data_IF_827271817065
#
_entry.id   IF_827271817065
#
_cell.length_a   1.000
_cell.length_b   1.000
_cell.length_c   1.000
_cell.angle_alpha   90.00
_cell.angle_beta   90.00
_cell.angle_gamma   90.00
#
_symmetry.space_group_name_H-M   'P 1'
#
loop_
_entity.id
_entity.type
_entity.pdbx_description
1 polymer ?
#
# COMPACT_ATOMS: atom_id res chain seq x y z
N UNK A 1 -2.85 -1.97 11.91
CA UNK A 1 -2.14 -2.97 12.64
C UNK A 1 -3.32 -3.97 13.59
N UNK A 2 -2.91 -5.14 14.32
CA UNK A 2 -4.00 -5.72 14.73
C UNK A 2 -4.37 -5.07 16.22
N UNK A 3 -5.88 -5.37 17.04
CA UNK A 3 -6.29 -4.83 18.03
C UNK A 3 -5.57 -5.64 19.33
N UNK A 4 -4.39 -5.23 20.13
CA UNK A 4 -4.05 -6.14 21.44
C UNK A 4 -4.95 -6.99 22.20
N UNK A 5 -6.05 -6.23 22.21
CA UNK A 5 -7.23 -7.60 22.47
C UNK A 5 -7.71 -8.84 22.44
N UNK A 6 -7.41 -8.22 20.78
CA UNK A 6 -8.28 -9.03 19.84
C UNK A 6 -6.81 -10.62 19.50
N UNK A 7 -6.00 -9.97 19.74
CA UNK A 7 -4.53 -10.76 19.65
C UNK A 7 -4.40 -11.56 21.26
N UNK A 8 -5.07 -11.14 22.12
CA UNK A 8 -5.36 -11.82 23.35
C UNK A 8 -6.16 -12.84 23.65
N UNK A 9 -7.03 -12.33 22.91
CA UNK A 9 -8.52 -13.31 23.03
C UNK A 9 -8.50 -14.36 22.21
N UNK A 10 -7.23 -14.35 21.01
CA UNK A 10 -7.15 -15.18 19.95
C UNK A 10 -5.90 -15.42 19.61
N UNK A 11 -5.22 -15.82 20.62
CA UNK A 11 -3.50 -15.60 20.43
C UNK A 11 -3.25 -16.92 19.49
N UNK A 12 -4.11 -18.18 19.39
CA UNK A 12 -3.50 -19.06 18.69
C UNK A 12 -4.07 -19.32 17.09
N UNK A 13 -5.25 -17.86 16.91
CA UNK A 13 -5.64 -18.21 15.38
C UNK A 13 -4.77 -17.21 14.99
N UNK A 14 -3.53 -16.43 15.67
CA UNK A 14 -2.61 -15.33 15.09
C UNK A 14 -1.52 -15.85 14.91
N UNK A 15 -1.15 -17.32 16.17
CA UNK A 15 -0.11 -18.06 15.80
C UNK A 15 -0.46 -18.74 14.36
N UNK A 16 -1.38 -19.43 14.44
CA UNK A 16 -1.80 -20.12 12.76
C UNK A 16 -1.25 -19.14 11.55
N UNK A 17 -1.93 -17.72 11.83
CA UNK A 17 -1.94 -16.94 10.59
C UNK A 17 -0.18 -16.72 10.57
N UNK A 18 0.06 -16.41 11.32
CA UNK A 18 1.62 -16.17 11.02
C UNK A 18 2.46 -17.47 10.64
N UNK A 19 2.57 -18.69 11.10
CA UNK A 19 2.84 -19.58 10.21
C UNK A 19 2.21 -20.00 8.63
N UNK A 20 1.22 -19.90 8.73
CA UNK A 20 0.38 -19.79 7.18
C UNK A 20 1.05 -18.78 6.43
N UNK A 21 1.32 -17.36 6.54
CA UNK A 21 2.08 -16.19 5.68
C UNK A 21 4.06 -16.34 6.05
N UNK A 22 4.06 -17.47 6.41
CA UNK A 22 5.69 -17.67 6.73
C UNK A 22 6.11 -16.45 7.16
N UNK A 23 6.25 -16.76 7.99
CA UNK A 23 6.29 -15.45 9.12
C UNK A 23 6.96 -15.60 10.67
N UNK A 24 8.10 -15.39 11.33
CA UNK A 24 8.69 -16.24 12.32
C UNK A 24 8.89 -15.35 13.47
N UNK A 25 7.45 -14.21 13.54
CA UNK A 25 7.08 -13.04 14.61
C UNK A 25 7.25 -13.83 15.79
N UNK A 26 7.92 -13.59 16.66
CA UNK A 26 7.39 -14.05 17.97
C UNK A 26 5.89 -13.00 18.86
N UNK A 27 5.15 -14.18 18.82
CA UNK A 27 3.89 -13.02 18.92
C UNK A 27 4.11 -13.64 20.86
N UNK A 28 4.85 -14.60 21.56
CA UNK A 28 4.67 -14.61 22.82
C UNK A 28 5.37 -13.39 23.44
N UNK A 29 6.35 -13.08 23.06
CA UNK A 29 6.68 -11.64 23.84
C UNK A 29 5.89 -10.34 23.58
N UNK A 30 4.69 -10.26 22.70
CA UNK A 30 3.37 -9.28 23.00
C UNK A 30 2.29 -9.68 23.69
N UNK A 31 2.17 -10.70 24.25
CA UNK A 31 1.50 -11.65 24.94
C UNK A 31 1.70 -11.24 26.38
N UNK A 32 3.40 -11.12 26.55
CA UNK A 32 4.16 -11.11 28.12
C UNK A 32 4.37 -9.69 28.03
N UNK A 33 4.33 -8.66 27.17
CA UNK A 33 4.45 -7.14 27.08
C UNK A 33 3.22 -6.57 27.20
N UNK A 34 2.07 -6.97 27.14
CA UNK A 34 0.22 -7.14 27.23
C UNK A 34 0.39 -7.32 28.68
N UNK A 35 0.77 -8.38 29.04
CA UNK A 35 0.74 -8.80 30.41
C UNK A 35 1.08 -7.98 31.78
N UNK A 36 2.52 -7.52 31.30
CA UNK A 36 3.05 -6.63 32.27
C UNK A 36 2.47 -5.32 32.11
N UNK A 37 2.07 -5.14 31.16
CA UNK A 37 1.08 -3.27 30.81
C UNK A 37 -0.10 -3.57 31.72
N UNK A 38 -0.52 -4.40 31.91
CA UNK A 38 -1.71 -4.52 32.38
C UNK A 38 -1.75 -4.48 33.95
N UNK A 39 -0.67 -5.40 34.28
CA UNK A 39 0.18 -5.41 35.79
C UNK A 39 0.50 -4.10 35.94
N UNK A 40 1.08 -3.24 35.43
CA UNK A 40 1.65 -1.87 35.89
C UNK A 40 0.31 -0.97 36.00
N UNK A 41 -0.73 -0.99 35.27
CA UNK A 41 -1.85 0.18 35.05
C UNK A 41 -2.21 -0.37 36.07
N UNK A 42 -2.46 -1.46 36.59
CA UNK A 42 -3.44 -1.51 37.51
C UNK A 42 -2.62 -1.70 38.77
N UNK A 43 -1.75 -1.22 39.31
CA UNK A 43 -0.96 -0.93 40.03
C UNK A 43 -0.73 0.57 40.41
N UNK A 44 -0.68 1.01 39.32
CA UNK A 44 -0.84 2.57 39.46
C UNK A 44 -2.01 3.05 39.38
N UNK A 45 -3.07 2.55 39.55
CA UNK A 45 -4.30 2.53 39.10
C UNK A 45 -5.07 2.71 40.99
N UNK A 46 -4.36 1.55 41.35
CA UNK A 46 -4.46 1.25 42.88
C UNK A 46 -4.02 2.56 43.92
N UNK A 47 -2.38 2.58 43.34
CA UNK A 47 -2.11 3.65 44.30
C UNK A 47 -2.49 4.85 44.00
N UNK A 48 -2.99 5.58 42.70
CA UNK A 48 -3.09 6.78 42.42
C UNK A 48 -4.76 6.86 43.51
N UNK A 49 -5.57 5.86 43.03
CA UNK A 49 -6.50 5.81 44.37
C UNK A 49 -6.65 5.58 45.69
N UNK A 50 -5.56 5.19 46.32
CA UNK A 50 -5.43 5.02 47.15
C UNK A 50 -4.50 7.12 47.83
N UNK A 51 -3.74 7.36 47.00
CA UNK A 51 -3.38 8.63 47.08
C UNK A 51 -4.32 9.58 47.21
N UNK A 52 -5.44 9.49 46.02
CA UNK A 52 -6.69 10.24 46.14
C UNK A 52 -7.08 10.40 47.78
N UNK A 53 -7.82 9.31 48.25
CA UNK A 53 -8.24 9.37 49.26
C UNK A 53 -7.39 9.41 50.77
N UNK A 54 -5.84 9.12 50.62
CA UNK A 54 -5.28 9.51 51.59
C UNK A 54 -5.33 11.39 51.34
N UNK A 55 -5.20 11.79 50.54
CA UNK A 55 -5.27 13.14 50.16
C UNK A 55 -6.63 14.51 50.42
N UNK A 56 -7.82 13.50 50.69
CA UNK A 56 -9.03 14.14 51.07
C UNK A 56 -8.79 13.52 53.09
N UNK A 57 -8.47 12.79 53.50
CA UNK A 57 -8.44 12.69 55.14
C UNK A 57 -7.03 14.15 55.74
N UNK A 58 -5.84 14.19 54.92
CA UNK A 58 -5.09 15.08 55.43
C UNK A 58 -5.67 16.40 55.21
N UNK A 59 -6.53 16.64 54.09
CA UNK A 59 -6.99 18.35 53.95
C UNK A 59 -8.21 17.98 54.77
N UNK A 60 -8.89 17.14 55.63
CA UNK A 60 -9.66 16.87 56.27
C UNK A 60 -9.38 17.64 58.04
N UNK A 61 -7.61 16.58 58.16
CA UNK A 61 -7.47 16.42 59.39
C UNK A 61 -6.27 18.23 59.09
N UNK A 62 -5.64 18.99 58.78
CA UNK A 62 -5.31 20.33 58.96
C UNK A 62 -6.56 21.10 59.07
N UNK A 63 -8.00 20.94 58.16
CA UNK A 63 -9.10 21.48 58.82
C UNK A 63 -9.30 21.86 59.99
N UNK A 64 -9.32 20.34 60.88
CA UNK A 64 -9.76 20.60 62.38
C UNK A 64 -7.94 20.58 63.09
N UNK A 65 -6.96 21.42 62.40
CA UNK A 65 -5.82 21.47 63.54
C UNK A 65 -4.98 20.81 63.84
N UNK A 66 -5.12 19.12 63.20
CA UNK A 66 -4.64 17.84 63.59
C UNK A 66 -3.29 17.76 62.76
N UNK A 67 -2.77 16.97 63.35
CA UNK A 67 -0.91 16.61 62.53
C UNK A 67 -0.97 16.10 61.83
N UNK A 68 -0.74 16.08 60.36
CA UNK A 68 -0.83 15.29 59.33
C UNK A 68 0.47 14.74 58.77
N UNK A 69 1.55 15.68 59.47
CA UNK A 69 2.61 15.42 59.46
C UNK A 69 3.16 14.03 58.23
N UNK A 70 3.21 13.01 58.95
CA UNK A 70 3.45 11.49 59.01
C UNK A 70 2.09 11.17 57.56
N UNK A 71 1.33 11.51 57.60
CA UNK A 71 0.14 11.19 56.14
C UNK A 71 1.13 11.66 55.38
N UNK A 72 1.67 13.19 55.48
CA UNK A 72 1.89 13.75 54.04
C UNK A 72 3.25 12.80 53.65
N UNK A 73 4.00 12.79 54.46
CA UNK A 73 5.67 11.79 53.83
C UNK A 73 5.31 10.39 53.80
N UNK A 74 4.33 9.66 54.07
CA UNK A 74 3.64 8.59 53.40
C UNK A 74 2.95 8.76 52.01
N UNK A 75 2.51 9.77 51.43
CA UNK A 75 1.99 10.04 49.99
C UNK A 75 3.01 10.79 48.92
N UNK A 76 4.20 10.90 50.03
CA UNK A 76 5.49 11.66 48.97
C UNK A 76 6.19 10.39 48.94
N UNK A 77 6.32 9.40 49.59
CA UNK A 77 6.37 8.04 48.85
C UNK A 77 5.82 7.30 48.11
N UNK A 78 4.27 7.40 48.15
CA UNK A 78 3.48 6.75 47.22
C UNK A 78 3.47 7.91 45.50
N UNK A 79 3.84 8.73 45.99
CA UNK A 79 4.29 10.11 44.82
C UNK A 79 5.22 9.08 43.92
N UNK A 80 6.53 8.97 44.56
CA UNK A 80 7.92 8.69 43.75
C UNK A 80 7.32 7.12 43.58
N UNK A 81 6.89 6.21 44.32
CA UNK A 81 6.47 4.62 43.80
C UNK A 81 5.46 4.65 42.04
N UNK A 82 4.27 5.78 42.32
CA UNK A 82 3.83 6.18 40.66
C UNK A 82 4.60 6.63 39.75
N UNK A 83 5.49 7.05 40.28
CA UNK A 83 6.47 7.89 38.95
C UNK A 83 7.28 6.76 38.43
N UNK A 84 8.17 6.21 39.38
CA UNK A 84 8.73 5.41 38.80
C UNK A 84 7.98 3.98 38.30
N UNK A 85 6.66 3.44 38.55
CA UNK A 85 6.17 2.83 37.38
C UNK A 85 5.35 3.16 36.54
N UNK A 86 4.82 4.76 36.47
CA UNK A 86 4.65 5.36 35.13
C UNK A 86 5.35 5.31 34.39
N UNK A 87 6.98 5.71 34.42
CA UNK A 87 8.23 5.46 33.67
C UNK A 87 8.27 4.13 32.92
N UNK A 88 8.01 3.43 33.74
CA UNK A 88 8.55 1.19 33.29
C UNK A 88 7.53 1.64 32.40
N UNK A 89 6.36 2.12 32.80
CA UNK A 89 4.75 1.33 31.79
C UNK A 89 4.94 2.12 30.26
N UNK A 90 5.77 3.53 30.15
CA UNK A 90 5.81 3.90 29.10
C UNK A 90 6.79 3.46 28.51
N UNK A 91 7.77 3.05 29.32
CA UNK A 91 9.19 1.90 28.65
C UNK A 91 8.45 0.73 27.60
N UNK A 92 7.25 0.24 28.12
CA UNK A 92 6.55 -1.19 28.22
C UNK A 92 5.67 -0.99 26.99
N UNK A 93 5.14 0.57 27.22
CA UNK A 93 4.46 0.80 26.29
C UNK A 93 4.87 1.17 24.67
N UNK A 94 6.35 1.35 24.80
CA UNK A 94 6.84 2.06 23.42
C UNK A 94 7.12 0.72 22.86
N UNK A 95 7.89 -0.10 23.54
CA UNK A 95 8.13 -1.64 23.09
C UNK A 95 7.26 -2.71 22.51
N UNK A 96 5.92 -2.51 22.68
CA UNK A 96 4.61 -3.20 22.90
C UNK A 96 4.27 -2.37 21.59
N UNK A 97 4.29 -1.02 21.41
CA UNK A 97 3.53 -0.35 19.78
C UNK A 97 4.80 -0.99 19.00
N UNK A 98 5.80 -0.81 19.27
CA UNK A 98 7.01 -1.08 18.39
C UNK A 98 6.65 -2.61 17.70
N UNK A 99 6.17 -3.61 18.17
CA UNK A 99 5.97 -5.21 18.16
C UNK A 99 4.66 -5.05 17.18
N UNK A 100 3.75 -4.50 18.21
CA UNK A 100 2.27 -4.45 17.44
C UNK A 100 2.67 -4.22 15.55
N UNK A 101 3.68 -3.43 15.41
CA UNK A 101 3.43 -2.57 14.21
C UNK A 101 4.37 -3.40 13.36
N UNK A 102 5.22 -4.78 13.61
CA UNK A 102 5.38 -5.64 13.22
C UNK A 102 4.60 -6.72 12.69
N UNK A 103 3.27 -7.29 12.92
CA UNK A 103 2.29 -8.35 12.75
C UNK A 103 1.57 -7.93 11.55
N UNK A 104 1.87 -8.95 10.75
CA UNK A 104 0.99 -9.17 9.83
C UNK A 104 -0.27 -8.76 9.87
N UNK A 105 -1.60 -8.27 9.25
CA UNK A 105 -2.77 -8.33 9.18
C UNK A 105 -3.26 -10.23 8.97
N UNK A 106 -4.06 -10.17 9.71
CA UNK A 106 -5.30 -11.43 9.39
C UNK A 106 -5.43 -11.57 7.85
N UNK A 107 -5.46 -12.98 7.42
CA UNK A 107 -5.71 -13.35 6.25
C UNK A 107 -7.24 -13.59 6.62
N UNK A 108 -8.18 -13.34 5.50
CA UNK A 108 -9.63 -13.75 5.58
C UNK A 108 -9.86 -15.60 5.12
N UNK A 109 -10.77 -16.05 5.68
CA UNK A 109 -10.60 -17.71 5.67
C UNK A 109 -10.82 -17.63 4.11
N UNK A 110 -11.30 -17.03 3.44
CA UNK A 110 -11.38 -17.43 1.81
C UNK A 110 -10.27 -17.32 1.28
N UNK A 111 -9.23 -16.99 1.80
CA UNK A 111 -7.68 -17.21 1.46
C UNK A 111 -7.03 -18.18 1.44
N UNK A 112 -6.35 -18.66 0.11
CA UNK A 112 -5.74 -20.26 0.09
C UNK A 112 -4.45 -20.19 0.94
N UNK A 113 -4.38 -21.36 1.32
CA UNK A 113 -3.09 -21.66 2.43
C UNK A 113 -2.34 -21.83 1.22
N UNK A 114 -0.53 -21.56 1.00
CA UNK A 114 0.33 -21.63 0.32
C UNK A 114 1.37 -20.92 0.29
N UNK A 115 2.54 -21.44 -0.33
CA UNK A 115 3.74 -20.97 -0.03
C UNK A 115 4.56 -19.64 -0.94
N UNK A 116 4.22 -19.49 -2.02
CA UNK A 116 4.66 -18.49 -2.64
C UNK A 116 3.34 -18.02 -3.96
N UNK A 117 3.96 -17.25 -5.22
CA UNK A 117 3.39 -16.92 -6.38
C UNK A 117 2.61 -18.08 -7.10
N UNK A 118 3.63 -19.07 -6.89
CA UNK A 118 3.33 -20.51 -8.06
C UNK A 118 1.84 -21.26 -7.44
N UNK A 119 1.71 -20.82 -6.46
CA UNK A 119 0.46 -21.53 -5.54
C UNK A 119 -0.62 -20.41 -5.77
N UNK A 120 -0.82 -19.58 -6.26
CA UNK A 120 -2.24 -18.60 -6.15
C UNK A 120 -3.09 -19.10 -7.23
N UNK A 121 -4.06 -19.56 -7.21
CA UNK A 121 -5.69 -20.02 -7.92
C UNK A 121 -5.56 -18.92 -8.79
N UNK A 122 -6.24 -18.91 -10.18
CA UNK A 122 -6.64 -18.21 -11.27
C UNK A 122 -7.81 -18.03 -10.52
N UNK A 123 -8.62 -17.09 -10.71
CA UNK A 123 -10.21 -16.76 -10.37
C UNK A 123 -10.50 -16.97 -11.59
N UNK A 124 -10.57 -15.83 -12.67
CA UNK A 124 -10.89 -15.60 -13.81
C UNK A 124 -9.99 -15.40 -15.05
N UNK A 125 -10.74 -15.09 -16.08
CA UNK A 125 -9.85 -14.61 -17.00
C UNK A 125 -11.04 -13.66 -18.58
N UNK A 126 -10.05 -13.10 -18.99
CA UNK A 126 -10.49 -12.46 -20.07
C UNK A 126 -9.58 -12.57 -21.03
N UNK A 127 -10.19 -12.37 -22.23
CA UNK A 127 -9.23 -11.81 -23.67
C UNK A 127 -8.60 -13.06 -24.34
N UNK A 128 -8.45 -13.11 -25.57
CA UNK A 128 -7.98 -13.81 -26.37
C UNK A 128 -6.56 -13.57 -26.39
N UNK A 129 -5.39 -14.85 -26.53
CA UNK A 129 -4.18 -14.48 -26.70
C UNK A 129 -4.02 -14.08 -28.13
N UNK A 130 -3.53 -13.14 -28.95
CA UNK A 130 -3.14 -13.12 -30.11
C UNK A 130 -2.08 -13.70 -30.79
N UNK A 131 -2.23 -14.48 -31.67
CA UNK A 131 -1.30 -15.40 -32.23
C UNK A 131 -0.53 -14.94 -33.28
N UNK A 132 0.50 -14.40 -33.19
CA UNK A 132 1.31 -13.41 -34.08
C UNK A 132 1.94 -14.77 -35.19
N UNK A 133 1.76 -14.50 -36.38
CA UNK A 133 2.62 -15.00 -37.54
C UNK A 133 4.51 -14.88 -37.89
N UNK A 134 5.00 -14.31 -36.79
CA UNK A 134 6.22 -14.00 -36.29
C UNK A 134 6.34 -13.54 -35.29
N UNK A 135 8.05 -14.29 -34.51
CA UNK A 135 8.34 -14.10 -33.50
C UNK A 135 7.94 -12.19 -32.88
N UNK A 136 7.49 -12.48 -31.45
CA UNK A 136 6.63 -11.68 -30.90
C UNK A 136 8.49 -11.37 -30.09
N UNK A 137 8.51 -9.99 -29.77
CA UNK A 137 9.69 -8.59 -29.40
C UNK A 137 9.09 -8.52 -27.93
N UNK A 138 10.14 -8.60 -27.43
CA UNK A 138 9.64 -8.17 -25.82
C UNK A 138 9.72 -6.46 -26.36
N UNK A 139 9.10 -5.72 -25.17
CA UNK A 139 8.62 -4.41 -25.18
C UNK A 139 10.01 -3.65 -25.44
N UNK A 140 11.39 -3.73 -24.83
CA UNK A 140 12.23 -3.18 -24.56
C UNK A 140 12.88 -3.44 -26.15
N UNK A 141 13.37 -4.37 -26.98
CA UNK A 141 13.49 -4.49 -27.90
C UNK A 141 12.69 -3.75 -28.84
N UNK A 142 11.15 -3.39 -28.87
CA UNK A 142 10.63 -2.85 -29.44
C UNK A 142 11.20 -1.12 -29.34
N UNK A 143 11.14 -0.80 -28.20
CA UNK A 143 11.44 0.37 -27.85
C UNK A 143 12.68 1.15 -28.09
N UNK A 144 13.80 0.25 -28.24
CA UNK A 144 15.38 0.55 -28.56
C UNK A 144 15.66 0.45 -30.46
N UNK A 145 14.41 -0.12 -30.79
CA UNK A 145 14.65 -0.45 -32.38
C UNK A 145 13.58 0.65 -33.20
N UNK A 146 13.03 1.16 -32.05
CA UNK A 146 12.28 2.08 -32.83
C UNK A 146 12.46 3.83 -32.21
N UNK A 147 13.60 3.66 -31.32
CA UNK A 147 14.20 5.04 -30.80
C UNK A 147 13.39 5.61 -29.84
N UNK A 148 11.93 4.67 -29.16
CA UNK A 148 11.62 5.30 -28.11
C UNK A 148 11.35 5.15 -26.93
N UNK A 149 12.34 4.34 -26.51
CA UNK A 149 13.11 4.46 -25.32
C UNK A 149 14.51 4.11 -25.19
N UNK A 150 15.17 4.69 -24.35
CA UNK A 150 16.39 4.89 -23.87
C UNK A 150 17.01 4.47 -22.77
N UNK A 151 17.54 3.59 -22.49
CA UNK A 151 18.24 2.39 -21.22
C UNK A 151 20.04 3.10 -20.90
N UNK A 152 20.52 3.38 -21.91
CA UNK A 152 22.07 3.17 -22.00
C UNK A 152 21.80 4.97 -21.61
N UNK A 153 21.33 6.27 -21.72
CA UNK A 153 21.29 6.95 -21.03
C UNK A 153 20.60 7.61 -19.82
N UNK A 154 19.45 6.72 -19.46
CA UNK A 154 19.10 6.82 -18.28
C UNK A 154 20.22 6.14 -17.52
N UNK A 155 21.08 4.92 -17.75
CA UNK A 155 21.96 4.46 -17.03
C UNK A 155 23.02 5.11 -16.93
N UNK A 156 23.26 6.46 -17.32
CA UNK A 156 24.66 7.70 -17.70
C UNK A 156 24.12 8.62 -16.27
N UNK A 157 22.66 8.97 -15.62
CA UNK A 157 21.84 9.62 -15.10
C UNK A 157 21.57 9.57 -13.88
N UNK A 158 21.00 7.80 -13.94
CA UNK A 158 20.33 7.90 -12.51
C UNK A 158 20.73 5.84 -12.46
N UNK A 159 21.98 5.65 -13.10
CA UNK A 159 22.17 4.02 -13.41
C UNK A 159 20.69 3.14 -13.82
N UNK A 160 21.61 1.81 -13.23
CA UNK A 160 20.42 0.68 -13.82
C UNK A 160 18.50 0.88 -13.39
N UNK A 161 17.93 0.22 -14.30
CA UNK A 161 16.54 -0.07 -13.94
C UNK A 161 15.53 1.26 -14.34
N UNK A 162 16.63 2.75 -14.80
CA UNK A 162 15.52 3.76 -15.47
C UNK A 162 15.70 3.92 -16.58
N UNK A 163 14.19 4.32 -17.05
CA UNK A 163 14.78 4.71 -18.45
C UNK A 163 13.82 6.19 -19.35
N UNK A 164 14.80 6.73 -20.39
CA UNK A 164 13.73 7.90 -21.06
C UNK A 164 13.21 7.31 -21.37
N UNK A 165 12.04 7.79 -21.35
CA UNK A 165 10.75 7.77 -22.37
C UNK A 165 10.92 8.42 -23.40
N UNK A 166 11.06 8.37 -25.31
CA UNK A 166 11.17 9.38 -26.25
C UNK A 166 9.97 9.34 -27.03
N UNK A 167 9.68 11.03 -27.60
CA UNK A 167 8.98 11.03 -29.00
C UNK A 167 7.12 10.26 -28.54
N UNK A 168 7.38 9.59 -29.43
CA UNK A 168 5.50 9.04 -29.43
C UNK A 168 5.76 7.63 -27.65
N UNK A 169 6.62 7.11 -27.28
CA UNK A 169 6.81 6.47 -26.35
C UNK A 169 6.12 7.46 -25.12
N UNK A 170 6.78 9.06 -24.88
CA UNK A 170 6.44 9.49 -23.87
C UNK A 170 5.16 10.26 -24.09
N UNK A 171 4.52 10.21 -25.16
CA UNK A 171 3.16 10.76 -25.47
C UNK A 171 2.38 9.37 -25.28
N UNK A 172 2.88 8.22 -25.41
CA UNK A 172 1.80 6.94 -25.10
C UNK A 172 1.49 7.23 -23.45
N UNK A 173 2.74 6.75 -22.75
CA UNK A 173 2.60 6.84 -21.64
C UNK A 173 1.62 8.19 -20.74
N UNK A 174 1.41 9.14 -21.47
CA UNK A 174 0.60 10.24 -21.10
C UNK A 174 -0.89 9.87 -21.65
N UNK A 175 -1.12 9.63 -22.54
CA UNK A 175 -2.02 8.66 -22.79
C UNK A 175 -2.75 7.99 -21.97
N UNK A 176 -1.93 6.99 -21.68
CA UNK A 176 -2.23 5.75 -21.00
C UNK A 176 -3.11 6.31 -19.65
N UNK A 177 -2.14 7.22 -19.03
CA UNK A 177 -2.39 7.41 -17.52
C UNK A 177 -3.19 8.67 -17.61
N UNK A 178 -3.55 9.71 -18.58
CA UNK A 178 -4.92 10.54 -18.74
C UNK A 178 -6.02 9.46 -19.14
N UNK A 179 -5.74 7.84 -20.23
CA UNK A 179 -7.28 7.67 -20.37
C UNK A 179 -7.59 7.26 -18.61
N UNK A 180 -6.61 6.16 -17.71
CA UNK A 180 -7.29 5.62 -16.63
C UNK A 180 -7.75 6.54 -15.90
N UNK A 181 -6.66 7.93 -15.56
CA UNK A 181 -7.82 8.60 -15.25
C UNK A 181 -9.18 9.30 -15.36
N UNK A 182 -9.03 9.49 -16.47
CA UNK A 182 -10.84 9.59 -17.20
C UNK A 182 -11.54 8.53 -16.49
N UNK A 183 -11.35 7.30 -16.83
CA UNK A 183 -12.00 5.91 -16.87
C UNK A 183 -12.60 5.91 -15.26
N UNK A 184 -11.61 6.54 -14.55
CA UNK A 184 -11.94 6.28 -13.06
C UNK A 184 -12.83 7.22 -12.59
N UNK A 185 -12.42 8.25 -12.96
CA UNK A 185 -13.38 9.84 -12.52
C UNK A 185 -15.32 10.20 -13.10
N UNK A 186 -14.89 9.42 -14.81
CA UNK A 186 -16.06 9.59 -15.08
C UNK A 186 -17.05 8.96 -15.40
N UNK A 187 -16.56 6.90 -15.15
CA UNK A 187 -17.01 5.82 -15.26
C UNK A 187 -17.18 5.04 -14.06
N UNK A 188 -16.53 4.89 -12.93
CA UNK A 188 -15.92 4.30 -11.95
C UNK A 188 -16.37 5.59 -10.59
N UNK A 189 -16.79 6.38 -10.69
CA UNK A 189 -17.09 7.58 -9.31
C UNK A 189 -15.65 7.91 -8.31
N UNK A 190 -14.62 7.51 -8.76
CA UNK A 190 -13.32 8.42 -8.17
C UNK A 190 -13.13 9.47 -7.94
N UNK A 191 -12.85 10.14 -6.88
CA UNK A 191 -12.60 11.70 -7.27
C UNK A 191 -10.78 11.94 -6.99
N UNK A 192 -10.60 12.14 -8.49
CA UNK A 192 -9.07 12.43 -8.97
C UNK A 192 -8.78 13.63 -7.38
N UNK A 193 -7.06 13.10 -6.72
CA UNK A 193 -6.58 13.76 -6.12
C UNK A 193 -5.22 14.11 -6.49
N UNK A 194 -4.28 15.11 -6.61
CA UNK A 194 -2.95 15.49 -6.94
C UNK A 194 -2.86 15.46 -5.30
N UNK A 195 -1.40 14.84 -4.91
CA UNK A 195 -1.19 14.62 -3.40
C UNK A 195 0.47 14.60 -3.38
N UNK A 196 0.71 15.00 -2.27
CA UNK A 196 2.30 15.35 -2.43
C UNK A 196 3.19 13.88 -2.56
N UNK A 197 4.41 13.93 -3.36
CA UNK A 197 5.11 12.84 -3.52
C UNK A 197 6.27 12.72 -2.42
N UNK A 198 6.52 13.64 -1.29
CA UNK A 198 7.82 13.45 -0.29
C UNK A 198 6.43 13.25 1.28
N UNK A 199 6.14 12.19 1.56
CA UNK A 199 6.02 11.46 2.77
C UNK A 199 6.51 11.56 4.00
N UNK A 200 5.84 11.97 5.04
CA UNK A 200 6.12 12.13 6.55
C UNK A 200 6.46 10.03 7.08
N UNK A 201 6.79 9.69 7.86
CA UNK A 201 7.45 8.74 8.38
C UNK A 201 6.11 8.00 9.10
N UNK A 202 4.92 8.75 9.30
CA UNK A 202 3.93 8.83 10.17
C UNK A 202 3.01 8.45 9.11
N UNK A 203 2.90 8.82 7.77
CA UNK A 203 2.50 8.54 6.94
C UNK A 203 2.31 7.17 6.43
N UNK A 204 4.03 6.90 6.39
CA UNK A 204 4.56 5.23 6.15
C UNK A 204 3.94 4.32 6.73
N UNK A 205 3.86 4.69 8.14
CA UNK A 205 3.67 3.50 9.24
C UNK A 205 2.32 3.49 9.14
N UNK A 206 1.33 4.72 8.76
CA UNK A 206 0.09 4.86 8.36
C UNK A 206 -0.49 3.30 7.65
N UNK A 207 0.04 3.26 6.25
CA UNK A 207 -0.21 2.21 5.32
C UNK A 207 0.83 0.86 5.65
N UNK A 208 1.55 0.78 6.31
CA UNK A 208 2.03 -0.42 7.02
C UNK A 208 3.90 -0.61 6.03
N UNK A 209 4.29 0.44 5.50
CA UNK A 209 5.44 0.72 4.58
C UNK A 209 6.33 0.51 6.13
N UNK A 210 6.50 1.65 6.62
CA UNK A 210 6.88 1.49 7.97
C UNK A 210 6.63 0.15 8.95
N UNK A 211 7.49 -0.34 10.19
CA UNK A 211 8.97 0.10 10.16
C UNK A 211 9.72 -1.16 8.96
N UNK A 212 8.89 -1.99 8.57
CA UNK A 212 9.14 -3.53 7.90
C UNK A 212 9.62 -3.31 6.48
N UNK A 213 9.47 -2.10 5.12
CA UNK A 213 10.09 -2.01 4.37
C UNK A 213 11.15 -1.11 4.07
N UNK A 214 11.42 -0.54 5.10
CA UNK A 214 12.14 0.50 5.49
C UNK A 214 13.62 0.64 4.22
N UNK A 215 14.02 -0.47 4.18
CA UNK A 215 15.17 -0.66 2.92
C UNK A 215 14.96 -0.54 1.75
N UNK A 216 13.36 -0.72 1.12
CA UNK A 216 13.21 -0.49 -0.51
C UNK A 216 12.74 0.91 -0.39
N UNK A 217 12.61 1.74 0.47
CA UNK A 217 12.10 3.08 0.88
C UNK A 217 13.38 4.38 -0.10
N UNK A 218 13.11 4.95 -0.55
CA UNK A 218 13.97 6.27 -0.51
C UNK A 218 13.72 7.34 0.27
N UNK A 219 14.69 7.56 1.67
CA UNK A 219 14.13 8.13 2.37
C UNK A 219 15.05 9.61 1.96
N UNK A 220 14.93 11.16 2.57
CA UNK A 220 15.32 12.13 2.60
C UNK A 220 16.56 12.04 3.33
N UNK A 221 17.06 13.11 3.20
CA UNK A 221 18.57 13.18 4.32
C UNK A 221 18.30 13.91 5.58
N UNK A 222 18.91 13.24 6.53
CA UNK A 222 18.17 14.30 7.48
C UNK A 222 17.41 14.50 8.13
N UNK A 223 16.17 13.90 7.29
CA UNK A 223 14.79 14.27 7.40
C UNK A 223 13.88 12.94 7.66
N UNK A 224 12.84 12.80 8.55
CA UNK A 224 11.56 11.49 8.47
C UNK A 224 10.64 11.65 7.48
N UNK A 225 11.45 12.35 6.13
CA UNK A 225 10.75 11.98 5.00
C UNK A 225 11.27 10.80 4.18
N UNK A 226 10.31 10.70 3.28
CA UNK A 226 10.50 9.47 1.95
C UNK A 226 9.66 10.04 0.67
N UNK A 227 10.29 9.31 -0.34
CA UNK A 227 9.45 9.57 -1.55
C UNK A 227 8.77 8.76 -1.58
N UNK A 228 7.30 8.86 -2.46
CA UNK A 228 6.38 7.72 -2.17
C UNK A 228 6.45 7.19 -2.72
N UNK A 229 6.29 5.07 -2.30
CA UNK A 229 6.19 4.33 -3.32
C UNK A 229 5.16 3.85 -4.18
N UNK A 230 4.28 4.44 -3.71
CA UNK A 230 2.65 4.29 -4.47
C UNK A 230 1.56 5.45 -3.78
N UNK A 231 0.76 6.37 -4.71
CA UNK A 231 0.28 6.85 -3.80
C UNK A 231 -0.74 6.02 -3.37
N UNK A 232 -1.06 5.31 -2.55
CA UNK A 232 -1.75 4.58 -1.19
C UNK A 232 -1.32 4.64 -0.34
N UNK A 233 -0.06 5.82 -0.18
CA UNK A 233 0.05 6.14 1.08
C UNK A 233 -0.33 7.51 1.74
N UNK A 234 0.09 8.68 0.08
CA UNK A 234 -0.92 9.60 0.54
C UNK A 234 -2.40 9.96 0.50
N UNK A 235 -2.80 8.78 0.17
CA UNK A 235 -4.57 8.92 -0.33
C UNK A 235 -4.85 7.86 0.95
N UNK A 236 -4.30 6.97 1.46
CA UNK A 236 -4.85 6.18 2.83
C UNK A 236 -4.88 7.51 3.95
N UNK A 237 -3.54 8.02 3.91
CA UNK A 237 -3.56 9.17 5.11
C UNK A 237 -4.30 10.26 5.30
N UNK A 238 -4.96 10.45 3.95
CA UNK A 238 -6.27 11.59 3.58
C UNK A 238 -6.75 12.12 5.07
N UNK A 239 -7.70 11.04 5.60
CA UNK A 239 -8.19 11.43 6.46
C UNK A 239 -7.62 10.93 8.30
N UNK A 240 -6.28 10.64 8.26
CA UNK A 240 -5.38 10.44 9.31
C UNK A 240 -5.29 10.97 10.51
N UNK A 241 -6.44 10.49 11.53
CA UNK A 241 -6.64 11.35 12.68
C UNK A 241 -8.14 11.65 12.98
N UNK A 242 -8.68 11.31 11.66
CA UNK A 242 -10.16 11.89 11.54
C UNK A 242 -11.06 11.01 12.02
N UNK A 243 -12.53 11.62 12.22
CA UNK A 243 -13.40 10.66 12.72
C UNK A 243 -14.75 11.03 11.74
N UNK A 244 -15.04 10.42 10.69
CA UNK A 244 -15.99 10.57 9.88
C UNK A 244 -17.41 10.43 9.65
N UNK A 245 -18.59 11.60 8.92
CA UNK A 245 -19.68 11.10 9.20
C UNK A 245 -20.16 9.73 8.24
N UNK A 246 -20.39 8.54 9.10
CA UNK A 246 -20.61 7.30 7.64
C UNK A 246 -21.88 8.05 6.78
N UNK A 247 -22.74 9.03 6.91
CA UNK A 247 -23.02 9.14 5.53
C UNK A 247 -22.49 9.79 4.50
N UNK A 248 -20.99 10.12 4.54
CA UNK A 248 -19.95 9.92 3.23
C UNK A 248 -19.48 9.05 3.19
N UNK A 249 -19.81 7.94 4.01
CA UNK A 249 -19.02 6.56 3.38
C UNK A 249 -20.13 5.82 2.43
N UNK A 250 -18.92 5.00 1.02
CA UNK A 250 -17.88 4.90 0.81
C UNK A 250 -17.63 6.03 0.10
N UNK A 251 -15.79 6.48 0.20
CA UNK A 251 -15.54 7.20 -0.16
C UNK A 251 -14.22 6.77 -1.36
N UNK A 252 -14.11 7.05 -2.63
CA UNK A 252 -13.26 6.73 -3.50
C UNK A 252 -12.04 7.88 -3.92
N UNK A 253 -11.27 7.40 -3.55
CA UNK A 253 -10.26 8.24 -4.20
C UNK A 253 -8.86 7.91 -5.69
N UNK A 254 -8.60 8.51 -6.59
CA UNK A 254 -7.57 8.21 -7.43
C UNK A 254 -6.26 9.44 -7.89
N UNK A 255 -5.46 8.61 -7.82
CA UNK A 255 -4.03 9.50 -7.43
C UNK A 255 -3.49 9.24 -8.57
N UNK A 256 -2.39 9.69 -9.80
CA UNK A 256 -1.52 9.46 -10.39
C UNK A 256 0.03 10.21 -9.86
N UNK A 257 0.83 8.91 -9.63
CA UNK A 257 1.97 9.54 -9.03
C UNK A 257 2.82 8.79 -9.36
N UNK A 258 4.59 9.37 -9.47
CA UNK A 258 5.55 8.95 -9.22
C UNK A 258 5.66 8.22 -8.45
N UNK A 259 6.26 6.81 -8.70
CA UNK A 259 6.82 5.60 -7.61
C UNK A 259 7.60 5.35 -7.87
N UNK A 260 8.21 5.48 -6.27
CA UNK A 260 10.07 5.13 -6.14
C UNK A 260 10.22 4.30 -5.60
N UNK A 261 10.92 3.37 -5.60
CA UNK A 261 11.32 1.66 -4.66
C UNK A 261 12.29 1.31 -5.47
N UNK A 262 13.27 1.33 -4.14
CA UNK A 262 15.34 0.54 -4.11
C UNK A 262 15.14 -0.82 -4.89
N UNK A 263 13.68 -1.62 -4.61
CA UNK A 263 13.81 -2.94 -5.13
C UNK A 263 14.91 -3.90 -4.57
N UNK A 264 14.68 -3.52 -3.33
CA UNK A 264 16.30 -4.22 -2.36
C UNK A 264 16.10 -5.66 -3.08
N UNK A 265 14.89 -6.05 -2.86
CA UNK A 265 14.84 -8.15 -2.80
C UNK A 265 14.89 -8.38 -4.16
N UNK A 266 15.02 -7.76 -4.87
CA UNK A 266 14.57 -8.03 -6.65
C UNK A 266 15.90 -8.10 -7.12
N UNK A 267 17.16 -8.35 -6.32
CA UNK A 267 18.37 -8.90 -7.66
C UNK A 267 17.97 -10.01 -8.51
N UNK A 268 19.29 -9.53 -10.04
CA UNK A 268 18.65 -10.21 -11.00
C UNK A 268 17.35 -10.54 -11.42
N UNK A 269 16.46 -10.36 -11.29
CA UNK A 269 14.85 -10.40 -11.84
C UNK A 269 14.87 -9.29 -12.38
N UNK A 270 13.88 -9.17 -13.67
CA UNK A 270 13.53 -8.07 -14.82
C UNK A 270 14.30 -6.94 -14.59
N UNK A 271 15.76 -7.05 -15.13
CA UNK A 271 16.92 -6.30 -15.42
C UNK A 271 16.60 -5.24 -16.30
N UNK A 272 15.90 -5.82 -17.73
CA UNK A 272 15.75 -5.08 -18.83
C UNK A 272 14.39 -5.01 -18.68
N UNK A 273 13.60 -3.43 -19.54
CA UNK A 273 12.58 -2.96 -19.60
C UNK A 273 12.08 -2.50 -18.98
N UNK A 274 10.52 -2.11 -18.99
CA UNK A 274 9.56 -1.60 -17.73
C UNK A 274 8.81 -2.22 -17.32
N UNK A 275 9.57 -3.65 -17.02
CA UNK A 275 8.47 -3.91 -16.00
C UNK A 275 8.73 -4.10 -14.19
N UNK A 276 10.04 -3.74 -14.06
CA UNK A 276 10.64 -3.45 -12.65
C UNK A 276 11.44 -2.24 -12.78
N UNK A 277 11.05 -1.14 -12.73
CA UNK A 277 12.01 -0.06 -12.53
C UNK A 277 11.93 1.15 -11.15
N UNK A 278 12.95 1.59 -10.97
CA UNK A 278 13.40 2.23 -9.71
C UNK A 278 12.64 3.80 -9.53
N UNK A 279 11.98 4.22 -10.88
CA UNK A 279 11.24 4.86 -10.51
C UNK A 279 10.07 4.44 -11.62
N UNK A 280 8.75 4.85 -11.68
CA UNK A 280 7.73 4.48 -12.80
C UNK A 280 6.82 5.41 -12.28
N UNK A 281 5.49 5.33 -13.21
CA UNK A 281 3.95 5.92 -13.01
C UNK A 281 3.12 4.61 -12.79
N UNK A 282 2.13 5.23 -11.88
CA UNK A 282 0.87 4.65 -11.15
C UNK A 282 -0.23 5.35 -10.97
N UNK A 283 -1.12 4.56 -11.59
CA UNK A 283 -2.64 5.17 -11.18
C UNK A 283 -2.93 4.24 -9.60
N UNK A 284 -3.05 5.18 -8.93
CA UNK A 284 -3.78 4.19 -7.97
C UNK A 284 -5.26 4.55 -7.32
N UNK A 285 -6.01 3.43 -6.67
CA UNK A 285 -7.04 3.61 -6.36
C UNK A 285 -7.16 3.31 -4.99
N UNK A 286 -7.91 4.29 -3.87
CA UNK A 286 -7.73 3.96 -2.77
C UNK A 286 -9.47 3.95 -2.09
N UNK A 287 -10.06 2.85 -1.22
CA UNK A 287 -11.73 3.12 -1.37
C UNK A 287 -11.39 3.64 0.60
N UNK A 288 -12.43 3.98 0.81
CA UNK A 288 -12.71 3.73 2.15
C UNK A 288 -14.44 3.81 2.93
N UNK A 289 -14.67 2.19 3.42
CA UNK A 289 -16.13 2.25 3.27
C UNK A 289 -16.27 1.35 4.75
N UNK A 290 -17.22 1.10 5.06
CA UNK A 290 -18.41 0.66 6.39
C UNK A 290 -17.77 -0.51 6.37
N UNK A 291 -17.00 -1.33 7.54
CA UNK A 291 -16.87 -2.82 7.93
C UNK A 291 -17.97 -3.85 7.33
N UNK A 292 -19.30 -3.28 6.77
CA UNK A 292 -19.92 -4.88 6.10
C UNK A 292 -20.11 -4.70 4.66
N UNK A 293 -19.49 -3.27 4.05
CA UNK A 293 -19.50 -3.42 2.74
C UNK A 293 -17.97 -3.29 1.90
N UNK A 294 -16.94 -3.75 2.85
CA UNK A 294 -15.60 -3.68 2.36
C UNK A 294 -14.80 -5.08 1.42
N UNK A 295 -16.09 -6.23 1.46
CA UNK A 295 -15.82 -6.88 0.48
C UNK A 295 -16.66 -6.73 -0.93
N UNK A 296 -17.46 -6.22 -0.83
CA UNK A 296 -18.33 -5.99 -2.24
C UNK A 296 -17.19 -4.45 -3.03
N UNK A 297 -16.75 -3.69 -1.95
CA UNK A 297 -16.20 -3.24 -2.40
C UNK A 297 -14.75 -3.10 -3.15
N UNK A 298 -14.29 -4.77 -2.43
CA UNK A 298 -13.19 -5.34 -3.10
C UNK A 298 -13.12 -5.62 -4.51
N UNK A 299 -14.62 -6.91 -4.57
CA UNK A 299 -14.38 -7.52 -5.76
C UNK A 299 -15.22 -5.99 -7.04
N UNK A 300 -15.92 -4.79 -6.86
CA UNK A 300 -16.17 -3.78 -7.33
C UNK A 300 -14.52 -2.99 -7.66
N UNK A 301 -13.92 -2.82 -6.68
CA UNK A 301 -12.06 -2.83 -7.16
C UNK A 301 -11.17 -2.96 -8.30
N UNK A 302 -11.54 -4.75 -8.16
CA UNK A 302 -11.00 -5.25 -8.79
C UNK A 302 -11.72 -5.31 -10.54
N UNK A 303 -12.75 -5.28 -10.02
CA UNK A 303 -13.61 -5.05 -11.50
C UNK A 303 -13.56 -3.49 -12.60
N UNK A 304 -13.54 -2.72 -11.38
CA UNK A 304 -12.49 -1.16 -12.35
C UNK A 304 -11.58 -1.08 -12.85
N UNK A 305 -10.53 -2.13 -11.84
CA UNK A 305 -9.13 -2.42 -12.78
C UNK A 305 -8.87 -3.04 -14.13
N UNK A 306 -9.95 -4.29 -13.85
CA UNK A 306 -10.26 -5.26 -15.00
C UNK A 306 -10.26 -4.00 -15.81
N UNK A 307 -11.89 -3.31 -15.91
CA UNK A 307 -12.35 -2.65 -17.00
C UNK A 307 -11.21 -1.56 -17.85
N UNK A 308 -9.84 -1.06 -17.43
CA UNK A 308 -9.07 -0.86 -18.33
C UNK A 308 -8.10 -1.35 -19.30
N UNK A 309 -8.21 -2.73 -18.52
CA UNK A 309 -7.55 -3.71 -19.83
C UNK A 309 -8.56 -4.33 -20.56
N UNK A 310 -9.79 -4.84 -20.09
CA UNK A 310 -10.66 -4.60 -21.73
C UNK A 310 -11.14 -3.49 -22.46
N UNK A 311 -11.07 -2.46 -21.75
CA UNK A 311 -11.48 -1.29 -22.83
C UNK A 311 -10.06 -1.02 -23.73
N UNK A 312 -8.63 -1.36 -23.10
CA UNK A 312 -7.43 -1.41 -23.74
C UNK A 312 -7.58 -3.02 -24.81
N UNK A 313 -8.60 -3.74 -24.66
CA UNK A 313 -7.73 -5.09 -25.11
C UNK A 313 -7.02 -6.11 -24.94
N UNK A 314 -6.11 -5.54 -23.91
CA UNK A 314 -5.04 -6.42 -23.48
C UNK A 314 -5.97 -7.79 -23.00
N UNK A 315 -5.63 -9.26 -23.27
CA UNK A 315 -5.53 -10.50 -22.57
C UNK A 315 -5.28 -10.38 -20.81
N UNK A 316 -6.26 -10.58 -20.21
CA UNK A 316 -5.20 -11.20 -18.75
C UNK A 316 -5.81 -11.97 -17.91
N UNK A 317 -5.50 -12.73 -16.50
CA UNK A 317 -5.85 -13.23 -15.68
C UNK A 317 -6.23 -12.84 -14.76
N UNK A 318 -7.04 -13.02 -13.46
CA UNK A 318 -7.09 -12.37 -11.94
C UNK A 318 -6.81 -13.88 -10.91
N UNK A 319 -5.61 -13.85 -10.21
CA UNK A 319 -5.35 -14.84 -9.45
C UNK A 319 -6.19 -14.30 -7.76
N UNK A 320 -5.92 -15.03 -6.68
CA UNK A 320 -6.32 -14.93 -5.63
C UNK A 320 -5.08 -15.39 -4.94
N UNK A 321 -3.89 -14.29 -4.14
CA UNK A 321 -3.10 -14.24 -3.54
C UNK A 321 -3.22 -15.14 -2.38
N UNK A 322 -2.55 -16.26 -2.27
CA UNK A 322 -2.18 -17.45 -1.36
C UNK A 322 -1.89 -16.81 0.26
N UNK A 323 -1.60 -17.10 1.27
CA UNK A 323 -0.87 -16.46 2.58
C UNK A 323 0.25 -16.79 2.35
N UNK A 324 1.23 -17.12 1.56
CA UNK A 324 2.44 -16.90 1.91
C UNK A 324 2.73 -15.51 0.70
N UNK A 325 2.17 -15.70 -0.38
CA UNK A 325 2.41 -14.45 -1.45
C UNK A 325 1.74 -12.69 -1.11
N UNK A 326 0.47 -12.97 -0.28
CA UNK A 326 -0.02 -12.07 0.35
C UNK A 326 0.70 -10.85 1.13
N UNK A 327 0.39 -9.38 0.67
CA UNK A 327 0.78 -8.24 1.15
C UNK A 327 0.53 -8.10 2.78
N UNK A 328 1.89 -7.72 3.33
CA UNK A 328 1.59 -7.39 4.65
C UNK A 328 0.44 -6.70 5.61
N UNK A 329 -0.51 -5.69 4.68
CA UNK A 329 -1.50 -4.80 5.35
C UNK A 329 -2.59 -5.24 4.86
N UNK A 330 -2.68 -6.61 3.94
CA UNK A 330 -3.77 -6.29 3.68
C UNK A 330 -4.41 -8.45 3.95
N UNK A 331 -5.69 -8.21 4.02
CA UNK A 331 -6.75 -9.62 4.84
C UNK A 331 -6.85 -10.55 3.26
N UNK A 332 -7.26 -10.45 2.14
CA UNK A 332 -7.08 -10.62 0.86
C UNK A 332 -6.67 -9.88 -0.30
N UNK A 333 -6.17 -10.20 -1.49
CA UNK A 333 -5.59 -9.84 -2.26
C UNK A 333 -5.82 -10.39 -3.41
N UNK A 334 -6.29 -9.68 -4.88
CA UNK A 334 -6.85 -10.54 -6.06
C UNK A 334 -5.36 -9.41 -7.08
N UNK A 335 -4.34 -9.99 -8.04
CA UNK A 335 -3.77 -9.38 -8.66
C UNK A 335 -3.90 -9.99 -10.43
N UNK A 336 -4.14 -8.76 -10.87
CA UNK A 336 -4.49 -9.30 -12.38
C UNK A 336 -3.29 -8.96 -12.89
N UNK A 337 -3.29 -9.83 -14.12
CA UNK A 337 -1.76 -10.56 -14.52
C UNK A 337 -2.23 -10.46 -16.53
N UNK A 338 -1.01 -8.89 -16.98
CA UNK A 338 -1.44 -9.45 -18.07
C UNK A 338 -0.67 -10.38 -18.99
N UNK A 339 -1.16 -10.28 -20.40
CA UNK A 339 -0.65 -11.27 -21.07
C UNK A 339 0.88 -10.49 -21.57
N UNK A 340 1.94 -10.94 -22.08
CA UNK A 340 3.14 -10.02 -22.09
C UNK A 340 3.96 -11.23 -23.82
N UNK A 341 3.33 -11.25 -24.84
CA UNK A 341 3.83 -11.92 -25.70
C UNK A 341 4.84 -12.00 -26.12
N UNK A 342 5.83 -11.01 -25.73
CA UNK A 342 7.67 -11.56 -25.78
C UNK A 342 8.26 -12.40 -25.08
N UNK A 343 7.63 -12.26 -23.51
CA UNK A 343 7.70 -13.33 -22.83
C UNK A 343 7.32 -14.56 -22.29
N UNK A 344 5.73 -15.06 -23.11
CA UNK A 344 4.84 -15.92 -23.33
C UNK A 344 4.29 -16.30 -22.05
N UNK A 345 4.41 -14.87 -21.32
CA UNK A 345 3.91 -15.53 -19.58
C UNK A 345 2.56 -13.74 -19.20
N UNK A 346 1.99 -14.24 -18.19
CA UNK A 346 1.16 -13.47 -17.73
C UNK A 346 2.11 -12.82 -16.64
N UNK A 347 1.93 -11.50 -16.35
CA UNK A 347 2.94 -10.87 -15.65
C UNK A 347 1.56 -9.32 -14.74
N UNK A 348 1.82 -9.88 -13.51
CA UNK A 348 0.80 -8.70 -12.48
C UNK A 348 1.26 -7.09 -12.86
N UNK A 349 0.03 -6.78 -13.49
CA UNK A 349 0.21 -5.00 -13.79
C UNK A 349 -1.13 -4.55 -12.65
N UNK A 350 -1.56 -5.11 -11.26
CA UNK A 350 -2.61 -4.77 -10.36
C UNK A 350 -2.81 -5.44 -9.54
N UNK A 351 -2.53 -4.84 -8.28
CA UNK A 351 -3.11 -5.91 -6.98
C UNK A 351 -3.81 -4.93 -6.32
N UNK A 352 -4.88 -5.39 -6.29
CA UNK A 352 -6.47 -4.72 -5.93
C UNK A 352 -6.32 -5.78 -4.13
N UNK A 353 -6.38 -4.94 -3.06
CA UNK A 353 -6.39 -5.39 -1.65
C UNK A 353 -7.35 -5.06 -0.90
N UNK A 354 -8.27 -6.18 0.09
CA UNK A 354 -8.95 -5.16 1.40
C UNK A 354 -7.89 -5.34 2.26
N UNK A 355 -7.82 -4.00 3.27
CA UNK A 355 -7.03 -4.14 4.58
C UNK A 355 -7.95 -4.52 5.91
N UNK A 356 -8.82 -4.42 5.62
CA UNK A 356 -10.24 -4.29 6.33
C UNK A 356 -9.49 -2.78 7.27
N UNK A 357 -9.75 -3.01 8.77
CA UNK A 357 -9.43 -2.08 9.52
C UNK A 357 -8.22 -1.72 9.91
N UNK A 358 -7.16 -2.06 9.59
CA UNK A 358 -5.45 -2.45 9.74
C UNK A 358 -4.90 -1.43 10.00
N UNK A 359 -4.71 -0.49 8.47
CA UNK A 359 -4.62 0.45 8.20
C UNK A 359 -5.33 1.82 8.71
N UNK A 360 -6.72 1.50 8.93
CA UNK A 360 -7.28 2.59 9.67
C UNK A 360 -6.80 2.11 11.13
N UNK A 361 -6.40 1.43 11.81
CA UNK A 361 -5.61 1.47 13.26
C UNK A 361 -4.56 2.05 13.29
N UNK A 362 -3.78 1.64 12.11
CA UNK A 362 -2.48 2.61 12.14
C UNK A 362 -2.33 4.57 11.71
N UNK A 363 -3.74 4.68 10.93
CA UNK A 363 -4.11 5.82 10.51
C UNK A 363 -4.84 6.65 11.48
N UNK A 364 -5.22 5.83 12.55
CA UNK A 364 -6.36 6.20 12.91
C UNK A 364 -7.67 7.16 12.42
N UNK A 365 -8.06 6.52 11.32
CA UNK A 365 -8.99 6.66 10.36
C UNK A 365 -10.59 6.21 10.94
N UNK A 366 -11.53 6.93 11.48
CA UNK A 366 -12.48 6.39 12.33
C UNK A 366 -13.56 7.17 11.61
N UNK A 367 -14.96 6.78 11.54
CA UNK A 367 -16.31 7.19 11.32
C UNK A 367 -17.42 7.15 12.25
N UNK A 368 -18.43 7.58 12.70
CA UNK A 368 -19.95 7.39 13.19
C UNK A 368 -20.71 7.39 12.35
N UNK A 369 -21.67 5.99 13.02
CA UNK A 369 -22.64 5.86 11.90
C UNK A 369 -23.62 7.18 12.11
N UNK A 370 -23.99 7.69 13.36
CA UNK A 370 -24.69 8.57 13.71
C UNK A 370 -23.96 9.44 14.96
N UNK A 371 -24.56 10.77 15.19
CA UNK A 371 -24.16 11.47 15.73
C UNK A 371 -23.32 11.36 17.17
N UNK A 372 -24.26 10.65 17.60
CA UNK A 372 -23.84 10.18 19.18
C UNK A 372 -22.97 8.74 19.51
N UNK A 373 -22.91 7.89 18.14
CA UNK A 373 -22.69 6.62 18.40
C UNK A 373 -21.05 6.81 18.53
N UNK A 374 -21.04 5.54 19.41
CA UNK A 374 -19.15 5.38 19.55
C UNK A 374 -18.42 5.34 17.90
N UNK A 375 -16.94 5.71 17.76
CA UNK A 375 -16.69 5.48 16.59
C UNK A 375 -16.04 4.49 16.17
N UNK A 376 -16.03 3.78 15.60
CA UNK A 376 -15.45 2.55 14.52
C UNK A 376 -14.54 2.81 13.60
N UNK A 377 -13.63 2.27 13.49
CA UNK A 377 -12.78 2.18 12.20
C UNK A 377 -13.24 1.85 10.91
N UNK A 378 -12.42 2.87 9.55
CA UNK A 378 -13.41 2.68 8.47
C UNK A 378 -12.48 1.38 8.26
N UNK A 379 -13.25 0.71 6.93
CA UNK A 379 -12.11 -0.24 6.14
C UNK A 379 -11.85 0.63 5.45
N UNK A 380 -10.56 0.24 4.86
CA UNK A 380 -9.63 0.16 3.57
C UNK A 380 -9.17 -0.66 2.59
N UNK A 381 -9.39 0.06 1.43
CA UNK A 381 -8.97 -0.84 0.02
C UNK A 381 -8.31 0.14 -0.53
N UNK A 382 -6.88 -0.51 -1.89
CA UNK A 382 -6.38 -0.21 -2.34
C UNK A 382 -5.90 -0.87 -3.90
N UNK A 383 -6.16 -0.58 -4.59
CA UNK A 383 -5.59 -0.83 -6.01
C UNK A 383 -4.71 -0.40 -6.99
N UNK A 384 -4.29 -0.82 -7.86
CA UNK A 384 -3.54 -0.31 -8.94
C UNK A 384 -4.60 0.30 -9.90
N UNK A 385 -4.40 1.33 -10.45
CA UNK A 385 -5.75 1.30 -11.56
C UNK A 385 -5.09 1.74 -13.12
N UNK A 386 -4.12 1.54 -13.40
CA UNK A 386 -2.88 0.70 -13.25
C UNK A 386 -1.10 1.28 -13.16
N UNK A 387 -0.59 0.03 -13.40
CA UNK A 387 0.59 0.56 -13.35
C UNK A 387 1.30 0.89 -14.99
N UNK A 388 1.13 2.39 -14.99
CA UNK A 388 1.40 2.74 -16.05
C UNK A 388 2.43 1.96 -17.03
N UNK A 389 3.74 1.88 -16.54
CA UNK A 389 4.76 1.75 -17.66
C UNK A 389 4.36 -0.04 -18.00
N UNK A 390 4.14 -0.92 -17.07
CA UNK A 390 3.37 -1.93 -16.97
C UNK A 390 2.61 -1.87 -18.61
N UNK A 391 1.32 -1.11 -18.66
CA UNK A 391 0.33 -1.10 -19.36
C UNK A 391 0.98 -0.65 -21.06
N UNK A 392 1.99 0.12 -21.02
CA UNK A 392 2.61 0.56 -21.89
C UNK A 392 3.89 -0.31 -22.57
N UNK A 393 4.04 -1.81 -21.74
CA UNK A 393 4.69 -2.63 -22.38
C UNK A 393 3.99 -3.08 -22.80
N UNK A 394 3.13 -3.79 -21.82
CA UNK A 394 1.83 -4.99 -22.92
C UNK A 394 1.34 -4.17 -24.01
N UNK A 395 1.05 -3.02 -24.40
CA UNK A 395 0.22 -2.45 -25.61
C UNK A 395 1.30 -2.89 -26.46
N UNK A 396 2.39 -2.12 -26.34
CA UNK A 396 3.84 -2.52 -26.91
C UNK A 396 3.60 -4.15 -27.99
N UNK A 397 3.78 -4.92 -27.15
CA UNK A 397 3.92 -6.26 -26.92
C UNK A 397 2.61 -6.94 -27.64
N UNK A 398 1.37 -6.66 -27.42
CA UNK A 398 0.27 -7.31 -27.69
C UNK A 398 -0.10 -6.36 -28.90
N UNK A 399 0.32 -5.05 -29.25
CA UNK A 399 -0.18 -4.36 -30.59
C UNK A 399 1.20 -4.21 -31.68
N UNK A 400 2.39 -4.83 -31.40
CA UNK A 400 3.48 -5.01 -32.27
C UNK A 400 3.15 -5.39 -33.53
N UNK A 401 3.51 -5.11 -34.60
CA UNK A 401 3.64 -5.51 -36.12
C UNK A 401 4.24 -5.96 -36.35
N UNK A 402 4.79 -6.99 -37.65
CA UNK A 402 5.82 -7.42 -38.34
C UNK A 402 7.25 -6.84 -38.50
N UNK A 403 6.80 -5.38 -39.22
CA UNK A 403 7.90 -4.60 -39.59
C UNK A 403 8.05 -3.83 -38.28
N UNK A 404 8.09 -4.19 -37.09
CA UNK A 404 8.33 -3.62 -35.75
C UNK A 404 7.84 -2.34 -35.03
N UNK A 405 6.40 -1.82 -36.41
CA UNK A 405 5.37 -0.69 -35.38
C UNK A 405 4.55 -1.15 -34.59
N UNK A 406 3.84 -0.60 -33.91
CA UNK A 406 2.92 -0.73 -32.79
C UNK A 406 1.37 -0.03 -33.16
N UNK A 407 0.58 -0.75 -33.60
CA UNK A 407 -0.54 -0.08 -33.48
C UNK A 407 -1.54 0.55 -32.11
N UNK A 408 -1.76 1.91 -32.10
CA UNK A 408 -2.42 2.35 -30.95
C UNK A 408 -3.51 1.91 -30.90
N UNK A 409 -4.21 1.53 -29.91
CA UNK A 409 -5.19 0.73 -29.65
C UNK A 409 -6.63 2.41 -29.24
N UNK A 410 -7.57 1.42 -29.92
CA UNK A 410 -8.54 2.94 -30.33
C UNK A 410 -8.79 3.91 -29.61
N UNK A 411 -9.13 3.31 -28.20
CA UNK A 411 -9.52 4.23 -27.22
C UNK A 411 -8.45 4.97 -26.61
N UNK A 412 -6.95 4.83 -27.32
CA UNK A 412 -6.07 5.93 -26.92
C UNK A 412 -5.20 6.76 -27.94
N UNK A 413 -6.32 6.63 -29.38
CA UNK A 413 -5.95 7.65 -30.40
C UNK A 413 -6.26 8.86 -30.29
N UNK A 414 -7.39 9.65 -29.81
CA UNK A 414 -7.68 10.49 -29.47
C UNK A 414 -6.52 11.86 -28.41
N UNK A 415 -6.43 10.95 -27.27
CA UNK A 415 -5.15 11.11 -26.61
C UNK A 415 -3.75 11.33 -27.24
N UNK A 416 -3.61 10.69 -28.46
CA UNK A 416 -2.59 10.65 -29.07
C UNK A 416 -2.35 11.53 -30.47
N UNK A 417 -3.46 12.49 -30.68
CA UNK A 417 -3.90 12.98 -31.67
C UNK A 417 -4.53 12.52 -32.96
N UNK A 418 -5.17 11.60 -32.79
CA UNK A 418 -5.43 10.23 -34.26
C UNK A 418 -4.37 9.25 -34.55
N UNK A 419 -3.21 9.49 -33.54
CA UNK A 419 -2.06 8.58 -34.22
C UNK A 419 -2.55 7.28 -34.11
N UNK A 420 -2.62 6.74 -35.36
CA UNK A 420 -2.88 5.14 -35.72
C UNK A 420 -1.80 4.19 -35.43
N UNK A 421 -0.52 4.30 -35.86
CA UNK A 421 0.74 3.57 -35.82
C UNK A 421 2.14 4.68 -35.11
N UNK A 422 2.43 3.64 -34.50
CA UNK A 422 3.48 4.24 -33.84
C UNK A 422 4.81 3.36 -34.49
N UNK A 423 5.58 4.46 -34.99
CA UNK A 423 6.95 3.89 -36.22
C UNK A 423 8.43 4.59 -35.65
N UNK A 424 8.73 4.37 -36.64
CA UNK A 424 10.59 4.59 -35.92
C UNK A 424 10.60 6.19 -36.10
N UNK A 425 11.57 6.86 -34.39
CA UNK A 425 11.76 7.98 -34.58
C UNK A 425 13.08 8.26 -35.71
N UNK A 426 12.91 9.62 -36.20
CA UNK A 426 14.13 10.55 -36.62
C UNK A 426 14.82 10.53 -35.56
N UNK A 427 16.21 9.86 -35.83
CA UNK A 427 17.63 10.08 -34.84
C UNK A 427 17.89 12.01 -34.37
N UNK A 428 18.11 12.21 -33.06
CA UNK A 428 18.70 13.41 -32.98
C UNK A 428 19.84 14.25 -33.47
N UNK A 429 20.91 12.49 -33.98
CA UNK A 429 22.11 13.08 -34.58
C UNK A 429 21.52 13.08 -36.16
N UNK A 430 21.89 14.38 -36.40
CA UNK A 430 21.80 14.30 -38.33
C UNK A 430 23.13 13.58 -38.17
N UNK A 431 23.15 12.50 -39.11
CA UNK A 431 24.53 11.90 -40.11
C UNK A 431 25.41 13.19 -40.20
N UNK A 432 26.87 12.52 -38.94
CA UNK A 432 27.85 13.39 -38.96
C UNK A 432 28.37 13.46 -40.90
N UNK A 433 28.15 14.09 -41.64
CA UNK A 433 28.79 14.16 -42.99
C UNK A 433 29.80 13.10 -43.44
N UNK A 434 30.02 12.56 -43.98
CA UNK A 434 30.89 11.85 -44.70
C UNK A 434 31.81 12.56 -44.90
#
# INVERSE_FOLDING_TARGET
MLDIKFIRENTEAVKANLVNRHNDFDLDEVIELDRKRRELLQMTEALKSERNAETKKIALAKKNKEDASAAISAMREVGTKIAAIDKELAGVELILQDRLLRIPNMTDASVPVGKDDSENPEVRRWGEIRKFPFPAKEHYELGENLGILDSERAGKVSGARFYFYLSMAARLERAVYNFMLDVHTQQNDFTEVIPPYIINGASMQGTGQLPKFEDDMYKVEGENMYMTPTAEVPLTNYFSGEILDGAVLPVHLTALTPCFRKEAGSAGKDTRGLIRQHQFHKVEMVKYCKPEDSWDELESLTAEAEKILQLLKLPYHVVCLCTGDIGFSSAKTYDIEVWMPGQQKYREISSCSNCLDFQARRANIRFRRHQRDKPEFVHTLNGSGLAVGRTVAAIMENYQQEDGTIVVPDVLRSYMNGLEIIGKRESFVSSKGE
#
